data_IF_931501385477
#
_entry.id   IF_931501385477
#
_cell.length_a   1.000
_cell.length_b   1.000
_cell.length_c   1.000
_cell.angle_alpha   90.00
_cell.angle_beta   90.00
_cell.angle_gamma   90.00
#
_symmetry.space_group_name_H-M   'P 1'
#
loop_
_entity.id
_entity.type
_entity.pdbx_description
1 polymer ?
#
# COMPACT_ATOMS: atom_id res chain seq x y z
N UNK A 1 -10.32 9.21 -3.71
CA UNK A 1 -9.00 8.88 -3.11
C UNK A 1 -9.09 8.30 -1.49
N UNK A 2 -8.90 7.47 -1.43
CA UNK A 2 -8.68 6.56 -0.47
C UNK A 2 -7.16 7.15 0.80
N UNK A 3 -7.31 7.60 1.52
CA UNK A 3 -6.10 7.13 2.56
C UNK A 3 -5.68 6.41 3.64
N UNK A 4 -4.72 5.98 4.18
CA UNK A 4 -4.70 5.42 5.80
C UNK A 4 -3.24 6.08 6.31
N UNK A 5 -3.40 6.47 7.52
CA UNK A 5 -1.90 6.55 8.06
C UNK A 5 -1.91 5.63 9.67
N UNK A 6 -1.05 4.99 9.84
CA UNK A 6 -0.59 4.61 10.86
C UNK A 6 0.91 4.46 11.48
N UNK A 7 0.92 4.13 12.88
CA UNK A 7 2.44 4.38 13.39
C UNK A 7 2.87 3.29 14.02
N UNK A 8 3.64 2.76 13.98
CA UNK A 8 4.34 1.45 14.83
C UNK A 8 6.23 1.01 15.05
N UNK A 9 6.44 0.58 15.81
CA UNK A 9 7.56 0.68 15.81
C UNK A 9 8.28 -0.76 14.85
N UNK A 10 9.28 -0.28 14.40
CA UNK A 10 10.16 -1.49 13.73
C UNK A 10 10.82 -0.81 12.50
N UNK A 11 12.01 -1.71 11.54
CA UNK A 11 12.70 -1.16 10.69
C UNK A 11 12.00 -0.95 9.50
N UNK A 12 12.53 0.14 8.83
CA UNK A 12 12.05 -0.04 7.70
C UNK A 12 12.38 -0.29 6.74
N UNK A 13 13.11 -1.08 6.57
CA UNK A 13 13.87 -2.30 5.44
C UNK A 13 13.17 -3.50 5.79
N UNK A 14 12.84 -3.66 6.93
CA UNK A 14 12.53 -5.30 7.24
C UNK A 14 10.76 -4.33 6.74
N UNK A 15 9.88 -3.52 7.23
CA UNK A 15 8.63 -3.70 6.66
C UNK A 15 8.39 -3.77 5.08
N UNK A 16 8.98 -2.36 4.63
CA UNK A 16 9.09 -2.22 3.36
C UNK A 16 9.04 -3.64 2.41
N UNK A 17 9.97 -4.23 2.87
CA UNK A 17 10.48 -5.90 2.28
C UNK A 17 9.31 -6.90 2.57
N UNK A 18 8.64 -6.89 3.73
CA UNK A 18 7.77 -7.94 4.22
C UNK A 18 6.29 -7.14 3.05
N UNK A 19 5.82 -5.62 3.06
CA UNK A 19 4.87 -5.31 2.39
C UNK A 19 5.13 -5.89 0.80
N UNK A 20 6.10 -5.63 -0.01
CA UNK A 20 6.39 -6.36 -1.25
C UNK A 20 5.70 -7.59 -1.36
N UNK A 21 6.05 -8.58 -0.05
CA UNK A 21 6.40 -10.37 -0.28
C UNK A 21 4.62 -10.17 -0.08
N UNK A 22 3.77 -9.50 0.92
CA UNK A 22 2.86 -9.65 1.11
C UNK A 22 1.70 -9.39 0.13
N UNK A 23 2.27 -8.32 -0.73
CA UNK A 23 1.57 -7.52 -1.61
C UNK A 23 1.58 -8.56 -3.09
N UNK A 24 2.70 -9.69 -3.06
CA UNK A 24 2.68 -10.39 -3.79
C UNK A 24 1.68 -11.89 -3.52
N UNK A 25 1.64 -11.93 -2.27
CA UNK A 25 1.19 -13.48 -1.82
C UNK A 25 -0.44 -13.06 -2.16
N UNK A 26 -0.64 -11.85 -1.93
CA UNK A 26 -2.36 -11.87 -1.96
C UNK A 26 -2.39 -11.66 -3.29
N UNK A 27 -1.95 -11.29 -4.18
CA UNK A 27 -2.21 -10.72 -5.30
C UNK A 27 -2.69 -9.44 -5.65
N UNK A 28 -2.14 -8.73 -4.59
CA UNK A 28 -3.24 -7.19 -4.91
C UNK A 28 -2.98 -6.45 -5.79
N UNK A 29 -1.43 -6.92 -5.99
CA UNK A 29 -0.74 -6.01 -7.09
C UNK A 29 0.16 -7.13 -8.11
N UNK A 30 0.18 -6.67 -9.47
CA UNK A 30 1.12 -7.72 -10.20
C UNK A 30 2.03 -7.47 -11.24
N UNK A 31 1.96 -5.93 -11.65
CA UNK A 31 2.82 -5.89 -12.89
C UNK A 31 3.95 -4.80 -12.37
N UNK A 32 3.71 -3.70 -11.30
CA UNK A 32 4.70 -2.10 -11.70
C UNK A 32 4.59 -1.92 -10.15
N UNK A 33 6.21 -2.09 -9.69
CA UNK A 33 6.36 -1.61 -8.60
C UNK A 33 7.59 -0.41 -8.73
N UNK A 34 7.12 0.63 -8.35
CA UNK A 34 8.46 1.74 -8.49
C UNK A 34 8.80 1.94 -6.77
N UNK A 35 9.93 1.91 -6.67
CA UNK A 35 10.67 2.00 -5.04
C UNK A 35 11.85 3.31 -5.12
N UNK A 36 11.36 4.15 -4.12
CA UNK A 36 12.11 5.44 -3.87
C UNK A 36 13.28 5.56 -2.36
N UNK A 37 13.64 5.86 -2.50
CA UNK A 37 14.75 5.68 -1.04
C UNK A 37 15.56 6.68 -1.11
N UNK A 38 14.79 7.92 0.21
CA UNK A 38 15.82 9.12 0.34
C UNK A 38 15.87 8.90 2.17
N UNK A 39 17.28 10.16 2.95
CA UNK A 39 17.07 10.43 3.78
C UNK A 39 17.18 12.03 3.94
N UNK A 40 16.40 12.47 5.00
CA UNK A 40 16.95 13.98 5.55
C UNK A 40 16.94 13.98 6.92
N UNK A 41 18.13 14.40 7.32
CA UNK A 41 18.43 15.15 9.20
C UNK A 41 18.16 13.97 9.87
N UNK A 42 18.33 12.22 9.52
CA UNK A 42 18.14 10.94 10.34
C UNK A 42 17.09 10.39 10.01
N UNK A 43 15.68 11.41 9.45
CA UNK A 43 14.71 10.09 8.70
C UNK A 43 14.88 9.54 7.59
N UNK A 44 14.65 8.02 7.68
CA UNK A 44 14.85 7.61 6.35
C UNK A 44 13.25 7.70 5.96
N UNK A 45 13.39 7.63 5.00
CA UNK A 45 12.20 7.48 4.01
C UNK A 45 11.82 6.36 2.76
N UNK A 46 11.11 5.46 2.09
CA UNK A 46 10.92 4.83 1.69
C UNK A 46 9.43 4.91 0.86
N UNK A 47 9.42 5.15 -0.33
CA UNK A 47 7.66 5.37 -1.46
C UNK A 47 8.21 4.27 -2.11
N UNK A 48 7.47 3.32 -2.09
CA UNK A 48 6.34 2.24 -2.89
C UNK A 48 5.10 2.84 -3.63
N UNK A 49 5.50 2.30 -4.95
CA UNK A 49 4.09 2.51 -5.65
C UNK A 49 4.15 1.14 -6.39
N UNK A 50 2.35 0.79 -5.97
CA UNK A 50 2.09 -0.29 -6.57
C UNK A 50 0.76 0.10 -7.66
N UNK A 51 1.05 -0.69 -8.77
CA UNK A 51 0.07 -0.64 -10.05
C UNK A 51 -0.68 -1.56 -10.43
N UNK A 52 -2.11 -1.56 -10.70
CA UNK A 52 -2.90 -2.29 -11.27
C UNK A 52 -3.91 -2.26 -11.97
N UNK A 53 -3.70 -2.61 -13.20
CA UNK A 53 -4.69 -2.74 -14.46
C UNK A 53 -6.12 -3.09 -14.04
N UNK A 54 -7.27 -2.40 -13.66
CA UNK A 54 -8.44 -3.40 -13.85
C UNK A 54 -9.19 -2.99 -14.80
N UNK A 55 -8.86 -4.49 -15.15
CA UNK A 55 -10.18 -5.20 -16.78
C UNK A 55 -11.21 -4.63 -16.50
N UNK A 56 -11.64 -4.63 -15.22
CA UNK A 56 -12.81 -4.24 -15.08
C UNK A 56 -13.63 -3.00 -14.82
N UNK A 57 -12.82 -2.05 -14.69
CA UNK A 57 -12.80 -0.45 -14.77
C UNK A 57 -12.31 0.24 -15.79
N UNK A 58 -11.75 -0.51 -16.52
CA UNK A 58 -11.23 -0.05 -17.83
C UNK A 58 -9.88 1.02 -17.21
N UNK A 59 -9.16 0.79 -16.30
CA UNK A 59 -8.68 1.79 -15.72
C UNK A 59 -7.50 1.68 -14.91
N UNK A 60 -6.68 2.27 -14.59
CA UNK A 60 -5.25 1.92 -13.78
C UNK A 60 -5.96 2.19 -12.46
N UNK A 61 -5.36 1.63 -11.24
CA UNK A 61 -5.24 2.09 -9.98
C UNK A 61 -3.98 1.71 -9.28
N UNK A 62 -3.81 2.83 -8.66
CA UNK A 62 -2.21 3.19 -8.40
C UNK A 62 -2.64 3.22 -6.78
N UNK A 63 -1.49 2.61 -5.89
CA UNK A 63 -1.42 2.64 -4.42
C UNK A 63 0.03 3.33 -4.14
N UNK A 64 0.46 4.06 -3.39
CA UNK A 64 1.31 4.39 -3.07
C UNK A 64 1.25 4.50 -1.30
N UNK A 65 2.60 3.88 -1.36
CA UNK A 65 2.81 3.63 0.44
C UNK A 65 4.16 4.39 0.77
N UNK A 66 4.19 5.66 1.52
CA UNK A 66 5.08 5.97 1.85
C UNK A 66 5.73 5.68 3.58
N UNK A 67 6.44 5.23 3.76
CA UNK A 67 7.20 4.55 5.04
C UNK A 67 8.15 5.93 5.39
N UNK A 68 8.14 6.54 6.64
CA UNK A 68 9.22 7.41 6.89
C UNK A 68 9.34 6.24 8.44
N UNK A 69 10.86 6.59 8.51
CA UNK A 69 11.46 5.82 9.93
C UNK A 69 12.39 7.33 10.42
N UNK A 70 11.68 7.12 11.67
CA UNK A 70 12.76 8.09 13.31
C UNK A 70 13.30 7.67 14.05
N UNK A 71 14.29 6.71 14.32
CA UNK A 71 14.36 6.31 15.86
C UNK A 71 13.40 4.89 15.86
N UNK A 72 13.81 4.24 14.85
CA UNK A 72 12.85 2.81 15.12
C UNK A 72 10.93 3.20 15.33
N UNK A 73 10.98 3.93 15.25
CA UNK A 73 9.24 4.60 14.75
C UNK A 73 9.03 4.86 13.45
N UNK A 74 8.01 3.61 12.79
CA UNK A 74 7.59 4.07 11.31
C UNK A 74 6.09 4.78 11.14
N UNK A 75 6.28 5.58 9.80
CA UNK A 75 5.12 6.16 10.06
C UNK A 75 4.55 5.56 8.83
N UNK A 76 3.51 5.27 8.00
CA UNK A 76 3.07 4.86 7.21
C UNK A 76 1.64 5.23 6.28
N UNK A 77 2.28 6.26 5.06
CA UNK A 77 1.20 6.56 4.82
C UNK A 77 0.87 5.50 3.28
N UNK A 78 -0.32 5.79 3.35
CA UNK A 78 -0.97 4.60 2.52
C UNK A 78 -1.94 5.97 1.43
N UNK A 79 -1.57 5.95 0.23
CA UNK A 79 -2.95 6.57 -0.57
C UNK A 79 -3.27 5.92 -1.77
N UNK A 80 -4.65 5.47 -2.33
CA UNK A 80 -4.96 4.91 -3.33
C UNK A 80 -5.80 5.93 -4.30
N UNK A 81 -5.03 5.99 -5.65
CA UNK A 81 -6.08 6.66 -6.69
C UNK A 81 -6.31 5.85 -7.71
N UNK A 82 -7.47 6.39 -8.24
CA UNK A 82 -7.57 5.77 -9.55
C UNK A 82 -8.89 4.24 -9.83
N UNK A 83 -8.81 3.90 -10.59
CA UNK A 83 -10.23 3.11 -10.53
C UNK A 83 -11.47 3.97 -10.64
N UNK A 84 -12.91 3.35 -11.53
CA UNK A 84 -13.80 4.04 -11.44
C UNK A 84 -14.80 4.54 -10.24
N UNK A 85 -14.26 5.78 -10.08
CA UNK A 85 -15.51 6.54 -9.21
C UNK A 85 -16.86 6.32 -9.23
N UNK A 86 -16.76 6.16 -10.65
CA UNK A 86 -18.11 6.22 -10.97
C UNK A 86 -19.24 5.00 -11.03
N UNK A 87 -20.41 5.13 -9.97
CA UNK A 87 -21.06 4.39 -9.73
C UNK A 87 -22.36 4.32 -11.06
N UNK A 88 -21.21 3.49 -12.31
CA UNK A 88 -22.15 2.71 -13.44
C UNK A 88 -21.72 1.77 -13.52
N UNK A 89 -22.15 0.73 -12.89
CA UNK A 89 -23.13 -0.56 -12.60
C UNK A 89 -23.92 -0.84 -12.10
N UNK A 90 -25.14 -0.08 -11.90
CA UNK A 90 -26.46 -0.12 -11.23
C UNK A 90 -27.37 -2.12 -11.58
N UNK A 91 -26.51 -3.10 -12.49
CA UNK A 91 -27.08 -4.20 -12.73
C UNK A 91 -25.94 -5.44 -12.70
N UNK A 92 -24.64 -5.44 -12.30
CA UNK A 92 -23.88 -6.93 -12.35
C UNK A 92 -22.94 -6.47 -11.01
N UNK A 93 -23.36 -6.72 -9.85
CA UNK A 93 -22.64 -6.83 -8.65
C UNK A 93 -22.23 -8.05 -8.76
N UNK A 94 -21.17 -7.88 -9.40
CA UNK A 94 -19.89 -9.54 -8.57
C UNK A 94 -18.96 -8.62 -8.83
N UNK A 95 -17.84 -8.15 -7.94
CA UNK A 95 -16.30 -7.96 -8.07
C UNK A 95 -16.18 -6.94 -8.45
N UNK A 96 -16.48 -5.53 -8.05
CA UNK A 96 -15.37 -4.32 -8.50
C UNK A 96 -14.70 -4.15 -7.59
N UNK A 97 -13.32 -3.72 -8.36
CA UNK A 97 -12.13 -3.30 -7.71
C UNK A 97 -12.27 -1.92 -7.14
N UNK A 98 -12.64 -1.56 -5.81
CA UNK A 98 -12.72 -0.10 -5.85
C UNK A 98 -11.60 0.34 -5.25
N UNK A 99 -11.18 1.59 -5.07
CA UNK A 99 -10.41 2.34 -3.90
C UNK A 99 -10.26 2.10 -2.51
N UNK A 100 -11.78 1.72 -1.89
CA UNK A 100 -12.09 1.51 -0.97
C UNK A 100 -11.68 0.17 -0.73
N UNK A 101 -11.57 -1.24 -1.42
CA UNK A 101 -11.08 -2.15 -1.27
C UNK A 101 -9.96 -2.34 -1.13
N UNK A 102 -9.26 -1.78 -1.92
CA UNK A 102 -7.50 -2.39 -1.79
C UNK A 102 -7.07 -1.37 -0.54
N UNK A 103 -8.01 -0.64 -0.55
CA UNK A 103 -7.16 1.04 0.70
C UNK A 103 -7.38 -0.73 2.03
N UNK A 104 -9.03 -1.25 2.29
CA UNK A 104 -9.09 -2.21 3.33
C UNK A 104 -8.14 -3.21 3.37
N UNK A 105 -7.62 -4.14 1.81
CA UNK A 105 -6.44 -5.13 1.93
C UNK A 105 -5.26 -4.45 2.02
N UNK A 106 -5.02 -3.51 1.75
CA UNK A 106 -3.46 -2.50 2.42
C UNK A 106 -3.70 -2.29 3.75
N UNK A 107 -4.63 -2.30 4.40
CA UNK A 107 -4.93 -2.17 5.92
C UNK A 107 -4.35 -3.33 6.45
N UNK A 108 -5.45 -4.29 6.21
CA UNK A 108 -4.92 -6.28 6.84
C UNK A 108 -3.51 -6.09 6.35
N UNK A 109 -3.51 -6.32 5.66
CA UNK A 109 -1.70 -6.12 5.26
C UNK A 109 -0.72 -5.90 6.05
N UNK A 110 -1.00 -4.35 6.09
CA UNK A 110 0.04 -3.54 7.36
C UNK A 110 -0.17 -4.12 8.73
N UNK A 111 -1.59 -4.09 9.27
CA UNK A 111 -1.65 -4.64 10.24
C UNK A 111 -1.28 -5.63 10.91
N UNK A 112 -1.18 -6.70 9.82
CA UNK A 112 -0.67 -7.74 10.50
C UNK A 112 0.93 -7.90 10.05
N UNK A 113 1.90 -7.18 9.86
CA UNK A 113 3.17 -7.27 10.09
C UNK A 113 3.69 -6.70 11.53
N UNK A 114 4.70 -7.87 11.74
CA UNK A 114 5.12 -7.97 13.46
C UNK A 114 6.78 -7.61 13.27
N UNK A 115 6.81 -6.65 13.54
CA UNK A 115 8.53 -6.21 13.84
C UNK A 115 9.34 -7.62 14.09
N UNK A 116 10.47 -7.50 13.88
CA UNK A 116 11.13 -8.99 14.70
C UNK A 116 11.60 -7.83 15.69
N UNK A 117 11.48 -8.25 17.12
CA UNK A 117 12.36 -7.93 18.05
C UNK A 117 13.59 -8.37 18.14
N UNK A 118 14.71 -7.15 17.90
CA UNK A 118 15.84 -7.92 18.37
C UNK A 118 15.94 -7.41 20.18
N UNK A 119 15.79 -8.76 20.87
CA UNK A 119 16.27 -8.52 22.39
C UNK A 119 17.74 -7.91 22.62
#
# INVERSE_FOLDING_TARGET
MGKFVTQMQGNIDEFTRYLEQAMQREKLFSEIRHQFRTKINGVRCCIQVFERYSFRGGNWLTMNVTTLEYVGMLKIVVMVSGGSNNILFKYWSFGVESEARVLEEAKNIIAAYKPIRLG
#
